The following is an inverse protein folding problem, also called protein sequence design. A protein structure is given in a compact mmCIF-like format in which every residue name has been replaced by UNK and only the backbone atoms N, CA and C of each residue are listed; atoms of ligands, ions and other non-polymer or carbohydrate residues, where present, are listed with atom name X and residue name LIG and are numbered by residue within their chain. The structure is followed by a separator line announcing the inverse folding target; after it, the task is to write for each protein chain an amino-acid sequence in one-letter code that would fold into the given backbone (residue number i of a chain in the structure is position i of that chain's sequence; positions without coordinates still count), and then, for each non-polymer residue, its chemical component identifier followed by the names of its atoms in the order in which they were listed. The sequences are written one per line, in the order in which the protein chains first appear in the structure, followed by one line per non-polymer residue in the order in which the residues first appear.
data_IF_483369613008
#
_entry.id   IF_483369613008
#
_cell.length_a   1.000
_cell.length_b   1.000
_cell.length_c   1.000
_cell.angle_alpha   90.00
_cell.angle_beta   90.00
_cell.angle_gamma   90.00
#
_symmetry.space_group_name_H-M   'P 1'
#
loop_
_entity.id
_entity.type
_entity.pdbx_description
1 polymer ?
#
# COMPACT_ATOMS: atom_id res chain seq x y z
N UNK A 1 -26.28 14.20 19.50
CA UNK A 1 -24.96 13.71 19.21
C UNK A 1 -24.54 12.66 20.33
N UNK A 2 -24.43 11.47 20.26
CA UNK A 2 -23.96 10.75 21.51
C UNK A 2 -22.62 11.36 22.04
N UNK A 3 -21.78 11.51 22.93
CA UNK A 3 -20.44 12.00 23.31
C UNK A 3 -19.89 10.01 23.69
N UNK A 4 -20.25 9.67 22.89
CA UNK A 4 -19.69 8.08 22.78
C UNK A 4 -18.09 7.97 21.87
N UNK A 5 -17.01 7.74 22.62
CA UNK A 5 -15.74 7.43 21.92
C UNK A 5 -15.92 6.42 20.23
N UNK A 6 -15.34 6.98 19.78
CA UNK A 6 -15.28 6.28 18.29
C UNK A 6 -13.97 5.14 18.58
N UNK A 7 -13.57 4.22 18.70
CA UNK A 7 -12.66 3.21 18.78
C UNK A 7 -11.97 2.83 17.42
N UNK A 8 -11.22 1.85 17.43
CA UNK A 8 -10.74 0.91 16.73
C UNK A 8 -11.05 0.05 17.78
N UNK A 9 -11.54 -1.00 16.81
CA UNK A 9 -11.85 -2.66 17.14
C UNK A 9 -10.78 -3.67 17.06
N UNK A 10 -9.94 -3.72 15.89
CA UNK A 10 -8.93 -4.15 15.72
C UNK A 10 -8.59 -3.87 14.34
N UNK A 11 -7.71 -4.74 13.65
CA UNK A 11 -6.67 -4.52 12.53
C UNK A 11 -5.92 -5.77 11.66
N UNK A 12 -5.90 -5.75 10.79
CA UNK A 12 -4.74 -6.52 10.57
C UNK A 12 -4.14 -6.12 9.09
N UNK A 13 -2.42 -6.96 8.75
CA UNK A 13 -2.29 -6.28 7.43
C UNK A 13 -1.67 -7.59 6.47
N UNK A 14 -1.85 -8.09 5.26
CA UNK A 14 -0.73 -8.86 4.82
C UNK A 14 0.61 -8.70 4.65
N UNK A 15 1.63 -9.66 4.89
CA UNK A 15 2.72 -9.50 4.58
C UNK A 15 3.12 -8.77 3.83
N UNK A 16 4.27 -7.83 3.71
CA UNK A 16 4.46 -6.66 2.28
C UNK A 16 5.48 -7.21 1.70
N UNK A 17 4.89 -7.54 0.40
CA UNK A 17 5.66 -8.07 -0.99
C UNK A 17 6.72 -6.97 -1.50
N UNK A 18 7.56 -6.99 -2.07
CA UNK A 18 8.99 -6.74 -2.52
C UNK A 18 8.43 -6.14 -4.07
N UNK A 19 9.15 -5.16 -4.80
CA UNK A 19 8.42 -5.27 -6.41
C UNK A 19 8.78 -6.21 -7.03
N UNK A 20 7.90 -7.04 -7.78
CA UNK A 20 7.99 -8.45 -8.50
C UNK A 20 8.61 -9.26 -7.59
N UNK A 21 7.90 -9.45 -6.39
CA UNK A 21 8.50 -10.26 -5.37
C UNK A 21 7.44 -11.16 -5.29
N UNK A 22 6.98 -12.06 -3.62
CA UNK A 22 6.60 -13.18 -3.48
C UNK A 22 5.12 -12.99 -3.66
N UNK A 23 4.51 -11.85 -3.35
CA UNK A 23 3.08 -11.40 -3.74
C UNK A 23 2.49 -10.61 -5.04
N UNK A 24 3.68 -11.21 -6.44
CA UNK A 24 3.35 -10.61 -7.76
C UNK A 24 2.54 -11.18 -8.04
N UNK A 25 1.90 -12.35 -7.88
CA UNK A 25 0.72 -12.68 -8.88
C UNK A 25 -0.90 -12.63 -7.87
N UNK A 26 -0.43 -11.85 -6.73
CA UNK A 26 -1.73 -11.21 -6.32
C UNK A 26 -2.26 -9.61 -6.17
N UNK A 27 -3.94 -9.78 -6.94
CA UNK A 27 -3.94 -8.05 -7.33
C UNK A 27 -4.13 -7.48 -6.00
N UNK A 28 -4.17 -6.06 -5.96
CA UNK A 28 -4.72 -5.48 -4.78
C UNK A 28 -5.86 -5.41 -4.45
N UNK A 29 -6.92 -5.97 -4.76
CA UNK A 29 -8.17 -6.24 -4.65
C UNK A 29 -7.90 -7.69 -3.29
N UNK A 30 -7.40 -8.49 -4.01
CA UNK A 30 -6.95 -10.02 -3.39
C UNK A 30 -6.51 -9.27 -1.94
N UNK A 31 -5.13 -8.69 -1.89
CA UNK A 31 -4.74 -8.16 -0.78
C UNK A 31 -5.74 -7.43 -0.01
N UNK A 32 -6.31 -6.62 -0.18
CA UNK A 32 -6.82 -5.62 0.59
C UNK A 32 -8.19 -6.89 0.93
N UNK A 33 -8.72 -8.23 0.42
CA UNK A 33 -9.56 -8.46 0.93
C UNK A 33 -8.86 -9.68 1.97
N UNK A 34 -8.09 -10.17 2.01
CA UNK A 34 -7.26 -10.59 2.88
C UNK A 34 -7.32 -9.80 4.13
N UNK A 35 -6.77 -8.95 4.60
CA UNK A 35 -6.52 -7.81 5.22
C UNK A 35 -8.10 -7.43 5.81
N UNK A 36 -8.96 -7.38 5.06
CA UNK A 36 -10.45 -6.81 5.51
C UNK A 36 -10.53 -8.12 6.24
N UNK A 37 -10.59 -9.21 5.51
CA UNK A 37 -11.03 -10.30 6.60
C UNK A 37 -10.76 -10.63 7.69
N UNK A 38 -9.61 -11.15 7.63
CA UNK A 38 -8.56 -11.03 8.65
C UNK A 38 -9.26 -9.85 9.93
N UNK A 39 -9.13 -8.87 9.60
CA UNK A 39 -9.95 -7.13 10.71
C UNK A 39 -11.44 -7.88 10.83
N UNK A 40 -11.58 -8.03 10.62
CA UNK A 40 -13.63 -8.52 10.69
C UNK A 40 -13.57 -9.25 11.32
N UNK A 41 -12.80 -10.55 11.04
CA UNK A 41 -12.83 -11.70 12.03
C UNK A 41 -11.68 -11.57 13.07
N UNK A 42 -10.97 -11.21 13.23
CA UNK A 42 -10.36 -10.85 14.59
C UNK A 42 -11.35 -9.46 15.79
N UNK A 43 -12.03 -8.51 14.81
CA UNK A 43 -13.45 -7.48 15.78
C UNK A 43 -14.02 -8.47 16.67
N UNK A 44 -14.48 -9.41 16.24
CA UNK A 44 -15.80 -10.18 16.91
C UNK A 44 -16.96 -9.40 16.38
N UNK A 45 -16.78 -8.44 15.05
CA UNK A 45 -17.71 -7.94 14.89
C UNK A 45 -18.98 -8.49 13.95
N UNK A 46 -20.25 -8.67 13.89
CA UNK A 46 -20.89 -9.09 12.36
C UNK A 46 -20.43 -8.82 11.66
N UNK A 47 -20.53 -9.65 10.33
CA UNK A 47 -20.29 -9.31 9.15
C UNK A 47 -21.71 -8.23 8.83
N UNK A 48 -22.40 -8.11 8.94
CA UNK A 48 -23.59 -7.66 8.87
C UNK A 48 -24.26 -6.23 9.25
N UNK A 49 -23.46 -6.17 10.35
CA UNK A 49 -23.15 -5.47 10.85
C UNK A 49 -22.04 -3.99 10.26
N UNK A 50 -21.69 -4.15 9.51
CA UNK A 50 -20.51 -3.04 8.70
C UNK A 50 -20.95 -2.41 7.89
N UNK A 51 -21.52 -1.35 8.15
CA UNK A 51 -22.24 -0.12 7.05
C UNK A 51 -21.42 0.21 5.93
N UNK A 52 -19.95 0.22 5.94
CA UNK A 52 -19.09 0.88 4.82
C UNK A 52 -17.53 0.51 4.78
N UNK A 53 -17.15 0.21 3.99
CA UNK A 53 -15.90 0.08 3.83
C UNK A 53 -14.78 0.88 2.76
N UNK A 54 -14.18 1.67 3.32
CA UNK A 54 -12.99 2.83 2.94
C UNK A 54 -11.59 2.04 2.43
N UNK A 55 -11.26 2.19 1.28
CA UNK A 55 -10.08 1.44 1.07
C UNK A 55 -9.70 2.81 0.08
N UNK A 56 -7.94 2.98 0.15
CA UNK A 56 -6.90 3.50 -0.67
C UNK A 56 -6.35 2.62 -1.30
N UNK A 57 -6.01 3.34 -2.57
CA UNK A 57 -5.59 3.04 -3.70
C UNK A 57 -5.31 3.60 -4.80
N UNK A 58 -4.28 3.80 -4.89
CA UNK A 58 -3.56 4.93 -5.85
C UNK A 58 -3.62 4.16 -7.20
N UNK A 59 -2.96 3.18 -7.76
CA UNK A 59 -2.68 2.30 -8.84
C UNK A 59 -4.20 1.11 -9.12
N UNK A 60 -5.15 2.30 -9.36
CA UNK A 60 -6.52 1.67 -9.89
C UNK A 60 -6.80 1.25 -11.58
N UNK A 61 -5.88 1.67 -12.46
CA UNK A 61 -5.98 1.43 -13.88
C UNK A 61 -5.71 0.20 -14.29
N UNK A 62 -6.65 -0.85 -14.77
CA UNK A 62 -7.00 -1.93 -14.58
C UNK A 62 -7.54 -2.78 -14.01
N UNK A 63 -7.80 -2.60 -12.45
CA UNK A 63 -8.07 -3.64 -11.42
C UNK A 63 -9.94 -3.50 -11.61
N UNK A 64 -10.62 -3.11 -12.50
CA UNK A 64 -11.75 -2.88 -12.68
C UNK A 64 -12.84 -2.00 -12.02
N UNK A 65 -13.76 -2.22 -11.94
CA UNK A 65 -14.62 -1.01 -11.32
C UNK A 65 -14.87 -1.59 -9.53
N UNK A 66 -14.75 -0.29 -9.24
CA UNK A 66 -14.54 -0.22 -7.64
C UNK A 66 -13.70 -0.94 -6.91
N UNK A 67 -12.51 -0.66 -7.05
CA UNK A 67 -11.43 -1.75 -6.32
C UNK A 67 -12.06 -2.15 -4.95
N UNK A 68 -12.29 -0.83 -4.22
CA UNK A 68 -12.88 -1.26 -2.64
C UNK A 68 -13.96 -2.58 -2.50
N UNK A 69 -14.68 -1.75 -3.29
CA UNK A 69 -15.86 -2.64 -3.18
C UNK A 69 -15.76 -4.14 -3.80
N UNK A 70 -14.84 -4.35 -4.54
CA UNK A 70 -14.09 -5.92 -5.27
C UNK A 70 -13.45 -6.71 -4.22
N UNK A 71 -12.88 -5.68 -2.94
CA UNK A 71 -12.00 -6.28 -2.41
C UNK A 71 -12.96 -6.71 -1.14
N UNK A 72 -14.18 -5.96 -0.80
CA UNK A 72 -15.14 -6.10 0.18
C UNK A 72 -15.80 -7.30 -0.25
N UNK A 73 -16.70 -7.70 -1.37
CA UNK A 73 -17.05 -8.47 -1.82
C UNK A 73 -16.39 -10.26 -1.75
N UNK A 74 -14.79 -10.03 -2.22
CA UNK A 74 -13.95 -10.89 -1.74
C UNK A 74 -13.73 -11.66 0.02
N UNK A 75 -13.45 -10.28 0.80
CA UNK A 75 -13.56 -10.56 2.08
C UNK A 75 -14.77 -11.61 2.32
N UNK A 76 -15.71 -11.27 1.84
CA UNK A 76 -16.96 -11.90 2.30
C UNK A 76 -18.21 -11.18 3.22
N UNK A 77 -18.17 -9.76 2.82
CA UNK A 77 -19.19 -8.68 3.31
C UNK A 77 -20.24 -8.87 2.33
N UNK A 78 -21.19 -8.50 2.90
CA UNK A 78 -22.81 -8.56 2.55
C UNK A 78 -22.81 -7.55 1.34
N UNK A 79 -23.41 -7.63 0.10
CA UNK A 79 -23.21 -6.94 -0.94
C UNK A 79 -24.21 -5.37 -0.34
N UNK A 80 -24.97 -5.25 0.47
CA UNK A 80 -25.71 -3.63 1.04
C UNK A 80 -24.57 -3.28 1.84
N UNK A 81 -23.52 -3.66 1.96
CA UNK A 81 -22.27 -2.87 2.30
C UNK A 81 -21.70 -1.93 1.61
N UNK A 82 -21.86 -0.13 1.85
CA UNK A 82 -21.03 0.47 1.35
C UNK A 82 -19.56 0.01 0.76
N UNK A 83 -19.22 0.46 -0.18
CA UNK A 83 -17.95 0.84 -0.36
C UNK A 83 -17.56 1.64 -1.14
N UNK A 84 -16.26 2.76 -0.72
CA UNK A 84 -15.65 3.58 -1.55
C UNK A 84 -14.34 3.44 -1.36
N UNK A 85 -13.77 3.91 -2.93
CA UNK A 85 -12.14 3.59 -3.07
C UNK A 85 -11.50 4.95 -3.25
N UNK A 86 -10.57 5.39 -2.50
CA UNK A 86 -9.84 6.84 -1.73
C UNK A 86 -8.65 7.00 -3.08
N UNK A 87 -8.34 8.29 -3.27
CA UNK A 87 -6.79 8.36 -2.94
C UNK A 87 -6.59 9.50 -2.86
N UNK A 88 -5.68 9.54 -2.24
CA UNK A 88 -5.25 10.77 -1.48
C UNK A 88 -3.33 10.52 -1.11
N UNK A 89 -3.10 9.23 -2.54
CA UNK A 89 -1.27 8.94 -2.68
C UNK A 89 -0.47 8.35 -1.42
N UNK A 90 0.35 8.52 -0.99
CA UNK A 90 0.87 6.98 -0.10
C UNK A 90 0.49 7.68 1.27
N UNK A 91 -0.88 8.87 1.45
CA UNK A 91 -1.91 8.52 2.54
C UNK A 91 -3.12 8.07 2.80
N UNK A 92 -3.21 7.52 1.61
CA UNK A 92 -4.87 7.03 1.29
C UNK A 92 -5.53 6.05 2.61
N UNK A 93 -4.44 5.34 2.67
CA UNK A 93 -5.08 4.51 4.16
C UNK A 93 -5.64 5.25 5.42
N UNK A 94 -4.51 5.77 5.63
CA UNK A 94 -4.71 6.85 6.67
C UNK A 94 -6.14 7.69 6.48
N UNK A 95 -5.68 8.08 5.15
CA UNK A 95 -7.38 8.92 5.31
C UNK A 95 -8.41 8.50 5.18
N UNK A 96 -8.53 7.12 4.93
CA UNK A 96 -9.48 6.57 5.10
C UNK A 96 -10.64 6.38 6.75
N UNK A 97 -9.08 5.92 7.54
CA UNK A 97 -9.29 6.19 8.75
C UNK A 97 -9.93 7.06 9.36
N UNK A 98 -9.40 8.28 8.37
CA UNK A 98 -10.10 9.98 8.77
C UNK A 98 -11.39 10.06 8.89
N UNK A 99 -11.52 9.23 7.33
CA UNK A 99 -12.99 9.45 6.87
C UNK A 99 -14.07 8.27 7.53
N UNK A 100 -13.70 7.49 7.90
CA UNK A 100 -14.55 6.70 9.15
C UNK A 100 -14.61 7.30 9.77
N UNK A 101 -13.77 7.29 10.66
CA UNK A 101 -13.95 8.41 11.66
C UNK A 101 -14.93 9.77 11.65
N UNK A 102 -14.86 10.26 10.70
CA UNK A 102 -15.50 11.67 10.43
C UNK A 102 -17.01 10.71 10.15
N UNK A 103 -17.15 10.17 9.46
CA UNK A 103 -18.41 9.51 8.75
C UNK A 103 -19.37 9.04 10.23
N UNK A 104 -19.04 8.13 11.13
CA UNK A 104 -19.28 7.66 12.31
C UNK A 104 -19.47 9.11 13.37
N UNK A 105 -18.92 9.59 13.37
CA UNK A 105 -19.35 10.83 14.12
C UNK A 105 -20.25 12.14 13.37
N UNK A 106 -20.20 11.66 11.80
CA UNK A 106 -21.34 12.67 11.45
C UNK A 106 -22.73 12.13 11.24
N UNK A 107 -22.88 10.70 11.90
CA UNK A 107 -24.10 9.34 11.82
C UNK A 107 -24.54 9.00 10.68
N UNK A 108 -23.17 9.17 9.72
CA UNK A 108 -23.68 8.45 7.86
C UNK A 108 -23.80 6.83 8.15
N UNK A 109 -22.89 6.65 9.04
CA UNK A 109 -22.54 4.84 9.53
C UNK A 109 -22.30 4.34 10.88
N UNK A 110 -22.54 3.55 10.83
CA UNK A 110 -22.10 3.55 13.21
C UNK A 110 -20.98 2.07 13.32
N UNK A 111 -20.53 1.76 11.70
CA UNK A 111 -19.34 0.28 11.39
C UNK A 111 -18.81 0.85 10.42
N UNK A 112 -17.66 1.17 10.69
CA UNK A 112 -16.75 0.41 9.22
C UNK A 112 -15.75 0.00 9.46
N UNK A 113 -15.28 -0.61 8.05
CA UNK A 113 -13.43 -1.05 7.63
C UNK A 113 -12.99 -0.21 6.91
N UNK A 114 -11.77 0.42 7.30
CA UNK A 114 -10.88 1.49 6.79
C UNK A 114 -9.11 0.91 6.90
N UNK A 115 -9.20 0.98 5.31
CA UNK A 115 -6.96 0.70 5.34
C UNK A 115 -6.55 1.18 4.06
N UNK A 116 -6.00 -0.15 3.65
CA UNK A 116 -5.68 0.60 1.68
C UNK A 116 -5.10 -0.20 1.40
N UNK A 117 -4.67 -0.63 0.00
CA UNK A 117 -4.66 -1.86 -0.32
C UNK A 117 -3.38 -1.34 -1.92
N UNK A 118 -2.06 -2.04 -1.93
CA UNK A 118 -2.17 -1.32 -3.49
C UNK A 118 -0.63 -2.65 -4.08
N UNK A 119 -1.12 -2.81 -5.05
CA UNK A 119 -0.34 -3.65 -5.97
C UNK A 119 0.86 -3.57 -6.83
N UNK A 120 2.23 -2.82 -6.46
CA UNK A 120 2.80 -2.13 -7.42
C UNK A 120 3.02 -2.76 -8.88
N UNK A 121 3.47 -4.11 -8.42
CA UNK A 121 4.04 -4.89 -9.78
C UNK A 121 2.29 -5.25 -10.91
N UNK A 122 2.01 -4.99 -10.24
CA UNK A 122 0.62 -5.26 -11.30
C UNK A 122 -0.14 -4.15 -12.18
N UNK A 123 0.29 -2.88 -11.53
CA UNK A 123 0.09 -1.37 -12.29
C UNK A 123 0.71 -1.56 -13.84
N UNK A 124 -0.09 -0.95 -14.78
CA UNK A 124 -0.60 -1.45 -16.07
C UNK A 124 0.84 -0.48 -16.67
N UNK A 125 0.99 -0.17 -18.05
CA UNK A 125 1.48 0.31 -18.63
C UNK A 125 0.17 1.36 -19.45
N UNK A 126 0.22 2.25 -19.69
CA UNK A 126 -1.25 2.90 -20.41
C UNK A 126 -0.68 3.81 -21.51
N UNK A 127 -1.28 4.32 -22.84
CA UNK A 127 -1.10 4.91 -24.22
C UNK A 127 -2.33 6.22 -24.11
N UNK A 128 -1.70 7.32 -23.10
CA UNK A 128 -2.78 8.41 -23.42
C UNK A 128 -2.93 8.63 -25.00
N UNK A 129 -4.05 9.51 -25.11
CA UNK A 129 -4.72 9.65 -26.79
C UNK A 129 -4.66 8.23 -27.29
N UNK A 130 -4.60 7.07 -27.32
CA UNK A 130 -5.01 6.05 -27.88
C UNK A 130 -6.91 5.76 -28.59
N UNK A 131 -7.46 6.35 -27.37
CA UNK A 131 -8.59 6.50 -27.86
C UNK A 131 -8.80 7.19 -28.96
N UNK A 132 -8.68 9.01 -29.33
CA UNK A 132 -8.70 9.16 -30.63
C UNK A 132 -7.60 8.92 -32.08
N UNK A 133 -6.80 7.87 -31.83
CA UNK A 133 -6.33 7.25 -32.51
C UNK A 133 -4.83 7.87 -32.87
N UNK A 134 -3.36 7.25 -33.24
CA UNK A 134 -2.41 7.60 -33.13
C UNK A 134 -2.02 8.29 -34.93
N UNK A 135 -2.51 9.22 -35.38
CA UNK A 135 -2.44 9.74 -36.72
C UNK A 135 -0.91 8.72 -37.34
N UNK A 136 -0.11 9.44 -37.09
CA UNK A 136 1.37 9.76 -37.49
C UNK A 136 2.43 9.80 -36.42
N UNK A 137 3.64 8.82 -36.59
CA UNK A 137 5.04 8.79 -35.62
C UNK A 137 4.80 7.88 -34.78
N UNK A 138 5.94 7.93 -33.97
CA UNK A 138 6.32 7.10 -32.79
C UNK A 138 5.60 7.99 -31.80
N UNK A 139 5.08 6.72 -30.73
CA UNK A 139 3.59 6.90 -29.47
C UNK A 139 4.48 6.38 -28.20
N UNK A 140 4.59 7.06 -27.22
CA UNK A 140 5.16 6.49 -25.67
C UNK A 140 4.32 5.57 -24.80
N UNK A 141 4.92 4.83 -24.39
CA UNK A 141 3.49 3.94 -23.23
C UNK A 141 4.13 4.54 -22.06
N UNK A 142 3.27 4.88 -20.77
CA UNK A 142 3.88 5.56 -19.90
C UNK A 142 3.44 4.41 -18.68
N UNK A 143 4.28 3.96 -17.94
CA UNK A 143 4.20 3.33 -16.26
C UNK A 143 3.36 3.61 -15.83
N UNK A 144 2.07 3.40 -15.38
CA UNK A 144 1.41 3.77 -14.38
C UNK A 144 1.83 4.03 -13.32
N UNK A 145 2.33 3.07 -12.27
CA UNK A 145 3.04 3.36 -11.44
C UNK A 145 3.85 4.47 -11.06
N UNK A 146 4.64 5.35 -12.70
CA UNK A 146 5.35 6.35 -12.19
C UNK A 146 4.75 7.58 -12.55
N UNK A 147 3.69 7.55 -13.42
CA UNK A 147 2.89 8.33 -13.88
C UNK A 147 1.89 9.27 -12.93
N UNK A 148 1.34 7.87 -12.12
CA UNK A 148 -0.06 8.33 -11.10
C UNK A 148 0.49 8.13 -9.61
N UNK A 149 1.93 7.78 -9.69
CA UNK A 149 2.02 7.41 -8.16
C UNK A 149 3.66 8.05 -7.76
N UNK A 150 4.46 7.73 -8.23
CA UNK A 150 5.98 8.26 -8.22
C UNK A 150 6.20 9.67 -8.71
N UNK A 151 6.10 10.02 -9.79
CA UNK A 151 6.79 11.53 -10.10
C UNK A 151 5.21 12.61 -9.65
N UNK A 152 5.68 13.52 -9.68
CA UNK A 152 5.18 15.09 -9.40
C UNK A 152 4.24 15.27 -10.80
N UNK A 153 3.00 15.51 -10.25
CA UNK A 153 2.41 15.76 -11.41
C UNK A 153 2.46 17.01 -12.41
N UNK A 154 3.23 18.37 -11.88
CA UNK A 154 3.43 19.21 -12.29
C UNK A 154 5.34 19.91 -12.55
N UNK A 155 6.34 18.96 -12.07
CA UNK A 155 7.26 18.60 -12.24
C UNK A 155 7.90 17.98 -13.23
N UNK A 156 7.30 16.71 -12.84
CA UNK A 156 7.84 15.70 -13.54
C UNK A 156 8.64 14.62 -12.83
N UNK A 157 9.03 15.39 -11.58
CA UNK A 157 10.02 14.66 -10.35
C UNK A 157 9.69 13.50 -9.95
N UNK A 158 10.89 12.61 -9.59
CA UNK A 158 10.33 11.68 -8.67
C UNK A 158 10.36 12.32 -7.34
N UNK A 159 9.81 11.17 -6.79
CA UNK A 159 9.40 11.57 -5.22
C UNK A 159 10.98 11.43 -4.28
N UNK A 160 11.99 10.49 -5.08
CA UNK A 160 13.38 10.49 -4.03
C UNK A 160 14.44 11.69 -4.85
N UNK A 161 13.89 12.69 -5.42
CA UNK A 161 14.25 14.00 -6.03
C UNK A 161 14.09 14.78 -5.03
N UNK A 162 12.92 15.06 -4.56
CA UNK A 162 12.37 15.70 -3.56
C UNK A 162 13.12 15.33 -2.02
N UNK A 163 13.05 14.19 -1.38
CA UNK A 163 13.85 13.48 -0.84
C UNK A 163 15.71 14.05 -0.89
N UNK A 164 16.06 13.87 -2.06
CA UNK A 164 17.58 14.35 -1.85
C UNK A 164 17.43 16.37 -1.79
N UNK A 165 16.61 17.02 -2.20
CA UNK A 165 16.58 18.32 -2.39
C UNK A 165 16.52 18.74 -0.66
N UNK A 166 15.50 17.80 0.14
CA UNK A 166 15.48 18.07 1.27
C UNK A 166 16.35 17.78 1.99
N UNK A 167 17.22 16.53 1.80
CA UNK A 167 18.00 16.07 2.47
C UNK A 167 19.44 17.44 2.25
N UNK A 168 19.80 17.57 1.46
CA UNK A 168 20.55 18.63 0.23
C UNK A 168 20.48 20.34 1.86
N UNK A 169 18.93 20.64 1.77
CA UNK A 169 18.24 21.69 2.56
C UNK A 169 19.04 21.83 4.28
N UNK A 170 18.46 20.43 4.56
CA UNK A 170 18.50 20.10 5.98
C UNK A 170 20.29 19.83 6.16
N UNK A 171 21.31 19.67 5.28
CA UNK A 171 22.76 19.65 6.23
C UNK A 171 22.54 17.78 5.98
N UNK A 172 21.84 16.72 5.94
CA UNK A 172 21.48 15.40 6.05
C UNK A 172 22.65 14.79 5.18
N UNK A 173 23.94 13.70 5.99
CA UNK A 173 24.84 13.05 5.73
C UNK A 173 24.51 12.12 5.08
N UNK A 174 25.23 11.95 4.75
CA UNK A 174 24.73 10.15 4.11
C UNK A 174 25.24 9.05 4.84
N UNK A 175 26.30 9.67 5.84
CA UNK A 175 26.00 8.73 7.20
C UNK A 175 25.20 8.43 7.83
N UNK A 176 24.78 9.44 8.18
CA UNK A 176 23.47 9.64 8.93
C UNK A 176 22.14 9.02 8.87
N UNK A 177 22.20 8.82 7.56
CA UNK A 177 21.08 8.37 6.76
C UNK A 177 21.16 6.94 6.36
N UNK A 178 22.46 6.73 6.28
CA UNK A 178 22.79 5.12 6.08
C UNK A 178 22.59 3.95 7.68
N UNK A 179 22.94 4.93 8.90
CA UNK A 179 23.22 4.55 10.43
C UNK A 179 21.55 4.31 10.58
N UNK A 180 20.79 5.50 10.19
CA UNK A 180 19.24 5.45 10.22
C UNK A 180 18.33 4.31 9.84
N UNK A 181 19.05 3.72 8.71
CA UNK A 181 18.72 2.99 7.52
C UNK A 181 18.99 1.23 8.15
N UNK A 182 20.06 1.43 8.64
CA UNK A 182 20.81 -0.20 9.10
C UNK A 182 19.37 -0.31 10.88
N UNK A 183 19.73 0.69 11.64
CA UNK A 183 19.00 0.90 13.40
C UNK A 183 17.38 0.38 12.15
N UNK A 184 16.61 0.90 11.34
CA UNK A 184 15.37 0.14 11.19
C UNK A 184 15.71 -0.98 10.51
N UNK A 185 16.13 -1.30 9.50
CA UNK A 185 16.31 -2.88 9.28
C UNK A 185 16.66 -3.81 10.43
N UNK A 186 17.47 -3.46 11.37
CA UNK A 186 17.92 -3.71 12.46
C UNK A 186 16.63 -4.41 13.41
N UNK A 187 15.85 -3.53 13.35
CA UNK A 187 14.78 -3.23 14.49
C UNK A 187 13.52 -4.43 13.58
N UNK A 188 13.75 -3.78 12.45
CA UNK A 188 12.56 -5.14 11.78
C UNK A 188 12.45 -6.25 11.97
N UNK A 189 13.99 -6.46 11.40
CA UNK A 189 14.59 -8.15 11.77
C UNK A 189 14.51 -8.54 12.96
N UNK A 190 14.22 -7.70 14.24
CA UNK A 190 14.33 -8.13 15.90
C UNK A 190 12.83 -8.59 15.89
N UNK A 191 12.08 -7.69 15.45
CA UNK A 191 10.61 -7.46 15.39
C UNK A 191 10.08 -8.82 14.97
N UNK A 192 10.68 -9.10 13.74
CA UNK A 192 10.13 -10.28 12.70
C UNK A 192 10.86 -11.97 13.61
N UNK A 193 11.89 -11.90 13.98
CA UNK A 193 12.21 -13.12 15.23
C UNK A 193 11.94 -13.08 15.91
N UNK A 194 11.51 -11.91 17.08
CA UNK A 194 11.01 -12.14 18.09
C UNK A 194 8.92 -12.28 18.15
N UNK A 195 8.57 -12.71 16.70
CA UNK A 195 6.88 -12.36 16.85
C UNK A 195 6.56 -11.68 17.29
N UNK A 196 6.66 -9.72 16.93
CA UNK A 196 6.18 -9.20 17.47
C UNK A 196 4.85 -8.71 16.30
N UNK A 197 5.39 -8.92 15.18
CA UNK A 197 4.06 -9.09 13.91
C UNK A 197 3.21 -9.80 13.98
N UNK A 198 3.16 -11.21 14.38
CA UNK A 198 2.31 -12.29 15.04
C UNK A 198 0.79 -11.98 14.77
N UNK A 199 0.05 -10.68 15.70
CA UNK A 199 -1.03 -10.04 15.79
C UNK A 199 -1.79 -9.40 15.03
N UNK A 200 -0.97 -8.70 13.57
CA UNK A 200 -1.08 -8.33 13.06
C UNK A 200 -1.10 -8.55 11.75
N UNK A 201 -0.19 -9.53 11.08
CA UNK A 201 0.01 -10.07 9.96
C UNK A 201 -1.26 -11.09 9.99
N UNK A 202 -1.77 -11.52 8.80
CA UNK A 202 -2.48 -12.57 8.13
C UNK A 202 -1.99 -13.20 6.82
N UNK A 203 -1.00 -14.51 7.24
CA UNK A 203 -1.05 -14.97 5.96
C UNK A 203 -1.92 -15.48 4.52
N UNK A 204 -1.26 -14.60 3.42
CA UNK A 204 -1.50 -15.27 2.33
C UNK A 204 -1.61 -16.09 1.55
N UNK A 205 -2.51 -17.10 1.29
CA UNK A 205 -2.34 -18.14 0.66
C UNK A 205 -2.67 -18.17 -1.10
N UNK A 206 -2.16 -18.61 -1.71
CA UNK A 206 -3.28 -18.51 -2.97
C UNK A 206 -2.21 -19.75 -4.05
N UNK A 207 -2.94 -19.69 -5.00
CA UNK A 207 -2.46 -20.83 -6.17
C UNK A 207 -1.40 -20.36 -7.11
N UNK A 208 -0.26 -20.98 -7.54
CA UNK A 208 0.54 -20.26 -8.48
C UNK A 208 0.47 -21.92 -9.25
N UNK A 209 2.01 -21.44 -10.87
CA UNK A 209 1.68 -22.64 -11.80
C UNK A 209 2.74 -24.06 -10.74
N UNK A 210 3.31 -23.53 -9.53
CA UNK A 210 4.03 -23.91 -9.24
C UNK A 210 3.36 -25.37 -7.86
N UNK A 211 1.83 -24.80 -7.50
CA UNK A 211 1.21 -25.47 -6.74
C UNK A 211 0.87 -24.52 -5.80
N UNK A 212 0.38 -24.27 -4.52
CA UNK A 212 -0.19 -23.73 -3.03
C UNK A 212 1.08 -23.32 -3.00
N UNK A 213 1.04 -21.39 -2.45
CA UNK A 213 2.42 -20.84 -2.04
C UNK A 213 1.49 -20.18 -0.63
N UNK A 214 2.35 -19.98 0.55
CA UNK A 214 1.56 -19.17 1.60
C UNK A 214 2.99 -18.40 1.85
N UNK A 215 2.49 -16.85 2.34
CA UNK A 215 3.36 -15.77 2.45
C UNK A 215 3.16 -14.87 3.62
N UNK A 216 3.76 -15.29 5.11
CA UNK A 216 3.21 -14.99 6.27
C UNK A 216 4.62 -13.86 6.82
N UNK A 217 5.31 -14.13 6.03
CA UNK A 217 6.62 -13.31 6.71
C UNK A 217 6.96 -11.49 5.48
N UNK A 218 7.19 -10.19 6.06
CA UNK A 218 7.57 -9.21 5.20
C UNK A 218 8.90 -9.67 4.35
N UNK A 219 8.59 -9.46 2.87
CA UNK A 219 9.75 -10.01 2.33
C UNK A 219 10.94 -9.19 2.31
N UNK A 220 11.20 -7.62 2.22
CA UNK A 220 12.22 -6.50 2.22
C UNK A 220 13.20 -6.44 2.95
N UNK A 221 12.68 -6.68 4.29
CA UNK A 221 14.09 -7.08 5.78
C UNK A 221 14.56 -8.61 5.76
N UNK A 222 13.85 -9.99 5.15
CA UNK A 222 14.85 -10.89 4.69
C UNK A 222 15.91 -10.82 3.46
N UNK A 223 15.43 -9.65 2.58
CA UNK A 223 16.63 -9.84 1.34
C UNK A 223 17.52 -8.35 1.42
N UNK A 224 17.57 -7.75 2.50
CA UNK A 224 18.39 -6.70 3.18
C UNK A 224 19.51 -7.49 3.65
N UNK A 225 20.92 -6.82 3.21
CA UNK A 225 22.21 -6.83 4.06
C UNK A 225 22.58 -5.21 4.43
N UNK A 226 22.41 -5.28 5.38
CA UNK A 226 22.75 -4.00 5.91
C UNK A 226 24.08 -3.50 5.78
N UNK A 227 25.26 -4.50 5.65
CA UNK A 227 26.56 -4.44 5.49
C UNK A 227 27.01 -3.53 4.27
N UNK A 228 26.12 -4.04 2.69
CA UNK A 228 25.97 -3.23 2.16
C UNK A 228 25.11 -1.65 1.64
N UNK A 229 24.24 -1.32 2.80
CA UNK A 229 23.60 0.05 2.72
C UNK A 229 24.97 1.16 2.21
N UNK A 230 26.02 0.99 3.15
CA UNK A 230 26.98 1.89 2.94
C UNK A 230 27.48 2.27 1.74
N UNK A 231 27.51 0.64 0.94
CA UNK A 231 27.74 0.36 -0.80
C UNK A 231 27.18 1.08 -1.27
N UNK A 232 26.15 1.44 -1.75
CA UNK A 232 24.59 1.43 -2.63
C UNK A 232 25.01 3.08 -3.01
N UNK A 233 24.59 2.86 -4.19
CA UNK A 233 25.00 4.23 -5.08
C UNK A 233 23.52 5.12 -5.01
N UNK A 234 24.20 6.36 -5.06
CA UNK A 234 23.05 7.33 -4.90
C UNK A 234 22.14 7.03 -6.19
N UNK A 235 20.61 7.28 -5.49
CA UNK A 235 19.69 6.83 -7.01
C UNK A 235 18.95 8.34 -7.64
N UNK A 236 19.05 8.73 -6.79
CA UNK A 236 18.47 10.41 -7.71
C UNK A 236 19.43 11.68 -7.79
N UNK A 237 20.80 11.45 -7.70
CA UNK A 237 21.22 12.73 -8.15
C UNK A 237 22.99 12.34 -8.40
N UNK A 238 23.27 12.69 -8.81
CA UNK A 238 25.17 12.29 -9.44
C UNK A 238 26.33 11.85 -8.00
N UNK A 239 25.89 13.03 -7.38
CA UNK A 239 26.72 13.28 -6.72
C UNK A 239 25.59 13.28 -4.80
N UNK A 240 24.53 12.69 -5.08
CA UNK A 240 23.32 12.73 -3.90
C UNK A 240 23.89 11.81 -3.05
N UNK A 241 23.08 11.86 -1.53
CA UNK A 241 23.07 10.94 -0.31
C UNK A 241 22.09 9.91 -0.16
N UNK A 242 20.56 10.00 -1.15
CA UNK A 242 19.92 9.09 -0.74
C UNK A 242 20.05 7.86 -2.15
N UNK A 243 19.94 6.80 -1.41
CA UNK A 243 19.85 5.50 -2.10
C UNK A 243 18.51 4.84 -2.37
N UNK A 244 18.58 4.13 -2.91
CA UNK A 244 17.39 2.79 -2.69
C UNK A 244 17.87 1.49 -3.35
#
# INVERSE_FOLDING_TARGET
MTNDAIVIVNGARTPMGGFQGTLKDMSATELGAAAIKAAVERSGVSVDSIDEVIMGCILTAGLGQGPARQAMRKAGLPDVTGAVTINKLCGSGLKAVMQAHDGIKAGSFNVAVAGGMESMTNAPYIMPGSRGGYRMGHQDVKDHMFLDGLEDAETGKLMGKFAQEMADEKGYTREQMDEFAIESLNRALTAIKEDHFKDEIEPVTFTTRKGEQTVDTDEQPALANAERIPTLRPAFAKDGTITA
#
